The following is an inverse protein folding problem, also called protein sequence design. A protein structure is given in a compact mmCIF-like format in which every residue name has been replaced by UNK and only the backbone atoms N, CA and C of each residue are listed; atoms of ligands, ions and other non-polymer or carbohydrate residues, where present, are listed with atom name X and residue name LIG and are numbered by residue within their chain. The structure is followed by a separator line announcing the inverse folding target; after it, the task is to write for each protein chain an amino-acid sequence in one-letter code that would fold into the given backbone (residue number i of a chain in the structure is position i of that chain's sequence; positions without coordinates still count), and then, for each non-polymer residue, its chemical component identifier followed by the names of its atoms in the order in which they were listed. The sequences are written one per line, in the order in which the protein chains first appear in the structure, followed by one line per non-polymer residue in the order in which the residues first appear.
data_IF_385365583804
#
_entry.id   IF_385365583804
#
_cell.length_a   1.000
_cell.length_b   1.000
_cell.length_c   1.000
_cell.angle_alpha   90.00
_cell.angle_beta   90.00
_cell.angle_gamma   90.00
#
_symmetry.space_group_name_H-M   'P 1'
#
loop_
_entity.id
_entity.type
_entity.pdbx_description
1 polymer ?
#
# COMPACT_ATOMS: atom_id res chain seq x y z
N UNK A 1 3.94 -25.56 -15.86
CA UNK A 1 3.20 -24.99 -15.69
C UNK A 1 2.12 -26.22 -14.52
N UNK A 2 2.00 -25.15 -13.59
CA UNK A 2 1.32 -26.48 -12.13
C UNK A 2 -0.50 -25.68 -13.14
N UNK A 3 -0.89 -26.97 -13.00
CA UNK A 3 -2.30 -27.08 -13.64
C UNK A 3 -3.26 -27.59 -11.68
N UNK A 4 -3.17 -26.32 -10.76
CA UNK A 4 -4.03 -27.01 -9.55
C UNK A 4 -4.92 -26.37 -10.17
N UNK A 5 -6.47 -26.38 -9.71
CA UNK A 5 -7.93 -25.68 -9.23
C UNK A 5 -7.42 -24.19 -8.82
N UNK A 6 -6.30 -24.08 -7.32
CA UNK A 6 -6.18 -22.55 -7.46
C UNK A 6 -5.34 -21.85 -8.28
N UNK A 7 -4.42 -22.10 -9.40
CA UNK A 7 -3.84 -21.78 -10.35
C UNK A 7 -5.16 -21.31 -11.29
N UNK A 8 -6.06 -22.09 -11.62
CA UNK A 8 -6.96 -21.43 -12.67
C UNK A 8 -7.97 -20.10 -11.73
N UNK A 9 -8.17 -20.29 -10.41
CA UNK A 9 -9.03 -19.45 -10.29
C UNK A 9 -8.12 -18.00 -10.38
N UNK A 10 -7.11 -18.13 -9.90
CA UNK A 10 -6.11 -16.85 -9.94
C UNK A 10 -5.84 -16.60 -11.00
N UNK A 11 -5.78 -17.07 -12.05
CA UNK A 11 -5.83 -17.13 -13.27
C UNK A 11 -7.07 -16.00 -13.76
N UNK A 12 -8.06 -16.42 -13.75
CA UNK A 12 -9.29 -15.88 -13.90
C UNK A 12 -9.35 -14.80 -12.81
N UNK A 13 -8.75 -14.32 -11.96
CA UNK A 13 -8.58 -13.24 -11.16
C UNK A 13 -8.48 -12.13 -11.86
N UNK A 14 -6.82 -12.50 -12.05
CA UNK A 14 -6.07 -11.68 -12.76
C UNK A 14 -6.30 -11.18 -14.17
N UNK A 15 -7.05 -11.94 -15.02
CA UNK A 15 -7.82 -11.24 -16.41
C UNK A 15 -8.82 -10.19 -16.00
N UNK A 16 -9.83 -10.48 -14.58
CA UNK A 16 -11.10 -9.91 -14.39
C UNK A 16 -10.36 -8.50 -13.97
N UNK A 17 -9.37 -8.31 -12.78
CA UNK A 17 -8.24 -7.16 -12.79
C UNK A 17 -8.03 -6.03 -13.47
N UNK A 18 -7.54 -6.99 -14.66
CA UNK A 18 -6.86 -6.12 -15.89
C UNK A 18 -8.38 -5.88 -16.75
N UNK A 19 -9.17 -6.76 -16.95
CA UNK A 19 -10.93 -6.18 -17.62
C UNK A 19 -11.04 -5.13 -16.48
N UNK A 20 -11.04 -4.64 -15.54
CA UNK A 20 -12.16 -3.32 -14.68
C UNK A 20 -10.54 -2.17 -14.99
N UNK A 21 -9.58 -2.40 -15.05
CA UNK A 21 -8.58 -1.62 -15.52
C UNK A 21 -8.65 -0.70 -16.94
N UNK A 22 -8.98 -1.58 -18.05
CA UNK A 22 -9.50 -1.16 -19.63
C UNK A 22 -10.72 -0.51 -19.44
N UNK A 23 -11.50 -0.92 -18.74
CA UNK A 23 -13.57 -0.88 -18.15
C UNK A 23 -13.25 0.76 -17.75
N UNK A 24 -12.49 1.27 -16.74
CA UNK A 24 -11.99 2.22 -16.10
C UNK A 24 -11.79 3.12 -17.23
N UNK A 25 -10.61 3.43 -18.05
CA UNK A 25 -10.23 4.25 -19.03
C UNK A 25 -11.21 4.13 -20.48
N UNK A 26 -11.99 2.53 -20.81
CA UNK A 26 -12.81 2.97 -21.69
C UNK A 26 -14.11 3.76 -21.35
N UNK A 27 -14.72 3.03 -19.95
CA UNK A 27 -15.90 4.14 -19.87
C UNK A 27 -15.51 5.50 -19.26
N UNK A 28 -14.76 5.92 -18.90
CA UNK A 28 -14.16 7.05 -18.65
C UNK A 28 -14.41 8.11 -20.46
N UNK A 29 -13.29 7.31 -20.98
CA UNK A 29 -13.50 7.83 -22.82
C UNK A 29 -14.62 8.07 -23.81
N UNK A 30 -15.56 6.69 -23.18
CA UNK A 30 -16.88 6.46 -24.34
C UNK A 30 -17.79 7.21 -23.48
N UNK A 31 -18.00 7.38 -22.52
CA UNK A 31 -19.08 8.12 -21.47
C UNK A 31 -18.65 9.45 -21.79
N UNK A 32 -17.81 10.27 -21.31
CA UNK A 32 -17.21 11.31 -22.15
C UNK A 32 -17.64 11.60 -23.31
N UNK A 33 -17.01 11.04 -24.48
CA UNK A 33 -17.45 11.51 -25.72
C UNK A 33 -19.46 11.12 -25.89
N UNK A 34 -19.86 9.96 -25.18
CA UNK A 34 -21.06 9.65 -25.32
C UNK A 34 -22.18 10.99 -24.59
N UNK A 35 -21.98 11.53 -23.39
CA UNK A 35 -22.31 12.93 -22.77
C UNK A 35 -22.56 14.07 -24.04
N UNK A 36 -21.10 14.02 -24.81
CA UNK A 36 -21.36 15.28 -25.29
C UNK A 36 -22.34 15.25 -26.89
N UNK A 37 -22.36 13.87 -27.22
CA UNK A 37 -22.69 13.68 -28.19
C UNK A 37 -24.59 13.91 -28.44
N UNK A 38 -24.83 13.47 -26.69
CA UNK A 38 -26.34 13.69 -26.60
C UNK A 38 -26.66 15.26 -25.99
N UNK A 39 -25.73 15.86 -25.60
CA UNK A 39 -25.85 17.49 -25.87
C UNK A 39 -25.79 18.01 -27.18
N UNK A 40 -25.11 17.72 -28.12
CA UNK A 40 -25.83 17.84 -29.27
C UNK A 40 -26.76 17.71 -30.16
N UNK A 41 -26.99 16.32 -29.77
CA UNK A 41 -28.65 16.04 -29.76
C UNK A 41 -29.52 16.96 -29.10
N UNK A 42 -29.79 17.71 -27.94
CA UNK A 42 -30.56 17.85 -27.62
C UNK A 42 -31.45 16.93 -26.09
N UNK A 43 -30.22 15.79 -26.20
CA UNK A 43 -30.92 14.90 -25.06
C UNK A 43 -30.41 14.96 -24.21
N UNK A 44 -31.63 14.86 -22.93
CA UNK A 44 -31.06 14.56 -21.36
C UNK A 44 -30.21 13.47 -21.13
N UNK A 45 -29.19 14.00 -20.27
CA UNK A 45 -28.17 12.32 -19.59
C UNK A 45 -28.37 12.70 -18.51
N UNK A 46 -28.23 11.26 -17.84
CA UNK A 46 -29.05 11.24 -16.40
C UNK A 46 -27.59 11.54 -15.38
N UNK A 47 -27.72 12.97 -14.77
CA UNK A 47 -26.47 13.70 -13.99
C UNK A 47 -25.62 12.61 -13.41
N UNK A 48 -25.86 11.51 -12.93
CA UNK A 48 -25.01 10.52 -11.98
C UNK A 48 -23.70 9.70 -13.25
N UNK A 49 -24.85 9.53 -14.64
CA UNK A 49 -23.63 8.95 -15.34
C UNK A 49 -22.73 10.26 -16.02
N UNK A 50 -22.85 11.26 -16.14
CA UNK A 50 -22.08 12.59 -16.09
C UNK A 50 -21.36 12.95 -15.18
N UNK A 51 -21.61 12.91 -13.75
CA UNK A 51 -20.33 12.33 -12.76
C UNK A 51 -19.60 11.43 -12.96
N UNK A 52 -19.85 10.30 -12.89
CA UNK A 52 -19.51 9.09 -13.31
C UNK A 52 -18.19 9.29 -14.22
N UNK A 53 -18.18 9.32 -15.58
CA UNK A 53 -17.66 9.46 -16.25
C UNK A 53 -16.77 10.37 -16.27
N UNK A 54 -16.46 11.82 -16.23
CA UNK A 54 -15.57 13.05 -15.47
C UNK A 54 -14.89 12.15 -14.26
N UNK A 55 -15.52 11.88 -13.30
CA UNK A 55 -14.91 11.61 -12.56
C UNK A 55 -13.88 10.26 -12.40
N UNK A 56 -14.29 9.32 -13.05
CA UNK A 56 -13.63 8.35 -13.39
C UNK A 56 -12.13 8.19 -14.45
N UNK A 57 -11.42 9.51 -14.97
CA UNK A 57 -10.11 10.09 -15.21
C UNK A 57 -9.24 10.22 -14.37
N UNK A 58 -9.93 11.11 -13.18
CA UNK A 58 -8.57 11.57 -12.15
C UNK A 58 -8.64 10.24 -11.08
N UNK A 59 -9.85 9.28 -11.36
CA UNK A 59 -9.90 8.31 -10.27
C UNK A 59 -8.61 7.03 -10.83
N UNK A 60 -9.14 6.91 -13.06
CA UNK A 60 -8.01 6.11 -13.46
C UNK A 60 -6.68 5.96 -13.33
N UNK A 61 -6.21 7.75 -12.88
CA UNK A 61 -4.94 8.65 -13.03
C UNK A 61 -4.31 7.61 -11.87
N UNK A 62 -5.57 7.63 -10.56
CA UNK A 62 -4.88 7.30 -9.33
C UNK A 62 -5.00 5.41 -9.11
N UNK A 63 -5.56 4.87 -9.88
CA UNK A 63 -5.43 3.61 -9.94
C UNK A 63 -4.48 2.86 -10.67
N UNK A 64 -4.09 3.95 -11.65
CA UNK A 64 -2.62 3.85 -12.48
C UNK A 64 -1.41 4.04 -12.07
N UNK A 65 -1.30 4.98 -11.08
CA UNK A 65 -0.21 5.25 -10.60
C UNK A 65 0.72 3.60 -9.95
N UNK A 66 0.05 2.65 -9.47
CA UNK A 66 0.50 2.13 -9.32
C UNK A 66 -0.62 0.49 -9.63
N UNK A 67 -0.92 -0.28 -10.37
CA UNK A 67 -1.52 -1.02 -11.16
C UNK A 67 -1.73 -2.27 -10.77
N UNK A 68 -2.14 -2.08 -9.38
CA UNK A 68 -2.32 -3.02 -8.83
C UNK A 68 -4.11 -2.95 -7.76
N UNK A 69 -4.40 -4.41 -7.52
CA UNK A 69 -5.79 -4.66 -6.86
C UNK A 69 -6.15 -3.52 -6.12
N UNK A 70 -5.55 -3.00 -4.85
CA UNK A 70 -5.47 -2.04 -3.93
C UNK A 70 -5.94 -0.98 -4.42
N UNK A 71 -5.17 -0.43 -4.89
CA UNK A 71 -5.31 1.42 -6.22
C UNK A 71 -6.42 0.72 -6.52
N UNK A 72 -6.70 -0.08 -7.81
CA UNK A 72 -7.78 -0.29 -8.64
C UNK A 72 -8.97 0.07 -7.87
N UNK A 73 -8.90 -1.00 -6.65
CA UNK A 73 -10.06 -0.78 -5.26
C UNK A 73 -10.97 0.58 -4.86
N UNK A 74 -9.53 0.91 -4.46
CA UNK A 74 -10.24 2.81 -4.25
C UNK A 74 -10.27 3.54 -5.21
N UNK A 75 -9.90 3.03 -6.08
CA UNK A 75 -10.05 4.02 -7.77
C UNK A 75 -11.60 3.63 -8.86
N UNK A 76 -12.13 2.51 -8.90
CA UNK A 76 -12.97 1.76 -9.22
C UNK A 76 -14.78 2.58 -9.31
N UNK A 77 -15.01 3.30 -8.04
CA UNK A 77 -15.73 3.80 -7.55
C UNK A 77 -16.92 4.34 -8.76
N UNK A 78 -16.45 5.54 -9.62
CA UNK A 78 -16.70 6.17 -10.53
C UNK A 78 -17.76 5.30 -11.55
N UNK A 79 -16.39 3.93 -12.10
CA UNK A 79 -17.06 3.33 -12.59
C UNK A 79 -18.36 2.30 -12.49
N UNK A 80 -18.01 1.53 -11.34
CA UNK A 80 -19.59 1.04 -10.80
C UNK A 80 -20.96 1.86 -10.44
N UNK A 81 -20.58 3.11 -10.02
CA UNK A 81 -21.75 3.64 -10.10
C UNK A 81 -22.58 4.37 -11.63
N UNK A 82 -21.58 4.16 -12.64
CA UNK A 82 -21.94 4.54 -13.82
C UNK A 82 -22.52 3.35 -14.41
N UNK A 83 -22.04 1.76 -14.24
CA UNK A 83 -22.57 0.92 -14.40
C UNK A 83 -24.06 0.58 -14.00
N UNK A 84 -24.18 1.45 -12.72
CA UNK A 84 -25.30 0.36 -12.32
C UNK A 84 -26.29 1.88 -12.42
N UNK A 85 -26.07 3.18 -12.56
CA UNK A 85 -26.78 4.25 -12.93
C UNK A 85 -27.46 3.36 -14.53
N UNK A 86 -26.55 2.88 -15.85
CA UNK A 86 -27.45 2.42 -16.89
C UNK A 86 -28.09 1.47 -16.94
N UNK A 87 -27.43 -0.02 -15.50
CA UNK A 87 -28.42 -0.73 -15.11
C UNK A 87 -29.29 -0.91 -15.06
N UNK A 88 -29.78 0.02 -13.75
CA UNK A 88 -31.26 0.63 -13.67
C UNK A 88 -32.26 1.02 -15.35
N UNK A 89 -31.62 1.69 -15.83
CA UNK A 89 -32.56 2.11 -16.99
C UNK A 89 -32.54 0.78 -18.20
N UNK A 90 -32.05 -0.27 -17.72
CA UNK A 90 -32.36 -1.82 -18.62
C UNK A 90 -33.76 -2.12 -17.97
N UNK A 91 -34.13 -3.10 -18.87
CA UNK A 91 -35.59 -4.31 -18.28
C UNK A 91 -34.98 -4.91 -17.71
N UNK A 92 -35.63 -5.64 -16.81
CA UNK A 92 -35.67 -6.49 -15.03
C UNK A 92 -35.17 -7.83 -15.80
N UNK A 93 -34.94 -8.29 -17.03
CA UNK A 93 -34.41 -9.62 -17.54
C UNK A 93 -32.95 -9.38 -17.38
N UNK A 94 -32.51 -8.05 -17.78
CA UNK A 94 -31.14 -7.71 -18.08
C UNK A 94 -30.75 -6.81 -17.16
N UNK A 95 -31.15 -6.32 -16.33
CA UNK A 95 -30.76 -5.28 -15.14
C UNK A 95 -29.96 -6.12 -14.02
N UNK A 96 -30.75 -7.61 -13.70
CA UNK A 96 -30.31 -8.02 -12.18
C UNK A 96 -29.29 -9.21 -12.97
N UNK A 97 -29.81 -9.74 -14.04
CA UNK A 97 -28.08 -10.52 -14.43
C UNK A 97 -26.60 -9.36 -14.43
N UNK A 98 -26.46 -8.54 -14.95
CA UNK A 98 -25.68 -7.82 -15.15
C UNK A 98 -24.97 -7.41 -13.57
N UNK A 99 -26.39 -6.53 -13.00
CA UNK A 99 -25.60 -6.39 -11.22
C UNK A 99 -25.30 -7.17 -10.61
N UNK A 100 -26.07 -9.22 -10.91
CA UNK A 100 -25.16 -9.86 -10.07
C UNK A 100 -24.01 -10.27 -10.43
N UNK A 101 -23.72 -9.74 -11.97
CA UNK A 101 -22.43 -10.23 -12.89
C UNK A 101 -21.16 -9.49 -12.01
N UNK A 102 -21.51 -8.09 -12.09
CA UNK A 102 -20.62 -6.74 -11.31
C UNK A 102 -20.27 -7.27 -10.18
N UNK A 103 -21.57 -8.33 -8.96
CA UNK A 103 -21.53 -7.77 -7.60
C UNK A 103 -20.29 -9.51 -7.74
N UNK A 104 -20.72 -10.29 -8.44
CA UNK A 104 -19.55 -11.68 -7.96
C UNK A 104 -18.50 -11.26 -8.75
N UNK A 105 -18.43 -10.48 -9.84
CA UNK A 105 -16.67 -10.00 -10.51
C UNK A 105 -16.08 -8.79 -9.03
N UNK A 106 -16.48 -8.31 -8.48
CA UNK A 106 -16.30 -7.55 -7.43
C UNK A 106 -15.88 -8.14 -6.07
N UNK A 107 -16.86 -9.27 -5.82
CA UNK A 107 -16.37 -10.48 -4.48
C UNK A 107 -15.29 -11.52 -5.19
N UNK A 108 -15.01 -12.12 -6.34
CA UNK A 108 -14.03 -12.50 -6.71
C UNK A 108 -12.73 -11.72 -6.79
N UNK A 109 -12.89 -10.64 -7.29
CA UNK A 109 -11.55 -9.75 -7.13
C UNK A 109 -11.11 -9.75 -5.52
N UNK A 110 -11.90 -8.91 -4.56
CA UNK A 110 -11.82 -8.51 -3.78
C UNK A 110 -11.95 -9.41 -2.04
N UNK A 111 -12.36 -10.74 -2.45
CA UNK A 111 -12.36 -11.90 -1.25
C UNK A 111 -10.76 -12.10 -0.96
N UNK A 112 -10.61 -12.63 -1.96
CA UNK A 112 -8.96 -13.07 -1.20
C UNK A 112 -7.99 -12.11 -0.79
N UNK A 113 -8.33 -10.53 -0.44
CA UNK A 113 -8.03 -9.85 0.06
C UNK A 113 -8.41 -9.75 0.91
N UNK A 114 -9.29 -9.40 1.41
CA UNK A 114 -9.94 -9.21 2.44
C UNK A 114 -8.79 -9.44 3.75
N UNK A 115 -8.81 -9.55 4.51
CA UNK A 115 -7.92 -9.68 6.21
C UNK A 115 -8.22 -10.64 6.37
N UNK A 116 -9.47 -11.25 6.83
CA UNK A 116 -10.35 -11.93 7.34
C UNK A 116 -10.27 -13.48 6.36
N UNK A 117 -10.10 -13.38 5.16
CA UNK A 117 -9.98 -14.36 4.12
C UNK A 117 -8.60 -14.85 4.67
N UNK A 118 -8.14 -14.21 4.24
CA UNK A 118 -6.48 -14.51 4.64
C UNK A 118 -6.16 -15.05 5.75
N UNK A 119 -6.64 -14.80 6.84
CA UNK A 119 -6.63 -15.53 8.14
C UNK A 119 -7.08 -16.75 8.31
N UNK A 120 -8.10 -17.22 7.21
CA UNK A 120 -8.61 -18.69 7.06
C UNK A 120 -7.59 -19.14 6.17
N UNK A 121 -6.99 -18.85 5.44
CA UNK A 121 -6.35 -19.53 4.24
C UNK A 121 -4.84 -20.24 4.92
N UNK A 122 -3.55 -19.89 4.38
CA UNK A 122 -2.44 -20.29 4.45
C UNK A 122 -1.73 -19.48 5.87
N UNK A 123 -2.11 -17.99 5.57
CA UNK A 123 -1.14 -17.33 6.38
C UNK A 123 -1.01 -17.38 7.68
N UNK A 124 -2.10 -18.58 8.73
CA UNK A 124 -1.72 -18.67 10.03
C UNK A 124 -1.60 -17.42 10.49
N UNK A 125 -2.68 -16.93 10.73
CA UNK A 125 -2.74 -15.58 11.76
C UNK A 125 -2.79 -15.98 13.41
N UNK A 126 -2.25 -14.99 13.98
CA UNK A 126 -2.02 -15.24 15.47
C UNK A 126 -2.81 -14.06 16.04
N UNK A 127 -3.04 -14.33 17.19
CA UNK A 127 -3.34 -13.07 18.15
C UNK A 127 -1.89 -12.02 18.28
N UNK A 128 -2.19 -11.12 18.59
CA UNK A 128 -1.28 -10.10 18.97
C UNK A 128 -2.13 -8.85 19.76
N UNK A 129 -1.35 -8.58 20.77
CA UNK A 129 -1.91 -7.77 21.49
C UNK A 129 -1.03 -6.44 20.97
N UNK A 130 -1.87 -5.21 21.00
CA UNK A 130 -1.87 -3.44 20.63
C UNK A 130 -2.15 -3.14 21.20
N UNK A 131 -1.52 -2.43 21.84
CA UNK A 131 -2.54 -1.05 23.05
C UNK A 131 -2.78 -2.32 23.81
N UNK A 132 -4.37 -2.03 23.77
CA UNK A 132 -5.42 -2.45 24.64
C UNK A 132 -6.25 -3.40 23.34
N UNK A 133 -6.14 -3.29 22.38
CA UNK A 133 -6.85 -4.30 21.62
C UNK A 133 -5.91 -5.72 20.80
N UNK A 134 -6.65 -7.05 21.13
CA UNK A 134 -6.74 -7.96 20.20
C UNK A 134 -6.53 -7.92 18.85
N UNK A 135 -5.72 -8.04 18.39
CA UNK A 135 -5.49 -8.34 16.27
C UNK A 135 -5.18 -9.56 16.30
N UNK A 136 -5.75 -9.95 14.99
CA UNK A 136 -5.06 -11.37 14.21
C UNK A 136 -4.35 -10.61 13.07
N UNK A 137 -3.27 -11.24 13.16
CA UNK A 137 -2.17 -10.70 12.14
C UNK A 137 -1.53 -11.93 11.60
N UNK A 138 -0.78 -12.12 9.93
CA UNK A 138 -0.03 -12.60 9.81
C UNK A 138 1.05 -13.04 10.86
N UNK A 139 1.75 -14.23 11.08
CA UNK A 139 2.81 -14.59 11.76
C UNK A 139 3.97 -13.74 11.45
N UNK A 140 4.29 -13.56 9.99
CA UNK A 140 5.25 -12.58 9.69
C UNK A 140 5.30 -11.54 10.65
N UNK A 141 4.21 -10.95 10.25
CA UNK A 141 3.85 -9.47 10.77
C UNK A 141 4.03 -9.42 12.09
N UNK A 142 3.52 -10.64 13.12
CA UNK A 142 4.07 -10.94 14.55
C UNK A 142 5.28 -10.88 14.82
N UNK A 143 6.21 -11.68 13.65
CA UNK A 143 7.63 -11.91 14.20
C UNK A 143 8.27 -10.07 14.10
N UNK A 144 7.91 -9.69 12.99
CA UNK A 144 8.41 -8.44 12.91
C UNK A 144 8.10 -7.11 14.20
N UNK A 145 6.58 -7.47 14.65
CA UNK A 145 6.53 -6.49 16.04
C UNK A 145 7.19 -6.98 16.96
N UNK A 146 7.15 -8.22 17.18
CA UNK A 146 8.08 -8.79 18.46
C UNK A 146 9.40 -8.13 18.50
N UNK A 147 10.52 -8.70 17.35
CA UNK A 147 11.23 -7.50 16.97
C UNK A 147 11.47 -6.57 17.32
N UNK A 148 10.53 -5.24 16.53
CA UNK A 148 10.54 -3.83 17.39
C UNK A 148 10.87 -3.68 18.53
N UNK A 149 9.72 -4.73 19.26
CA UNK A 149 9.40 -4.59 20.66
C UNK A 149 10.44 -4.86 21.29
N UNK A 150 11.23 -6.05 21.20
CA UNK A 150 12.78 -6.76 21.94
C UNK A 150 13.76 -5.33 21.39
N UNK A 151 13.81 -4.77 20.55
CA UNK A 151 14.65 -3.43 19.85
C UNK A 151 14.89 -2.54 20.70
N UNK A 152 13.13 -1.96 20.81
CA UNK A 152 12.98 -1.33 21.98
C UNK A 152 13.12 -1.33 23.47
N UNK A 153 13.04 -2.18 23.94
CA UNK A 153 13.22 -2.62 25.14
C UNK A 153 14.61 -2.61 25.55
N UNK A 154 15.38 -2.98 25.12
CA UNK A 154 17.02 -3.47 24.96
C UNK A 154 17.60 -2.24 24.24
N UNK A 155 17.28 -1.77 23.96
CA UNK A 155 17.80 -0.32 23.28
C UNK A 155 17.34 1.51 23.31
N UNK A 156 16.22 1.28 22.96
CA UNK A 156 15.01 2.62 23.75
C UNK A 156 13.97 2.29 25.23
N UNK A 157 15.28 1.88 26.21
CA UNK A 157 14.23 1.75 27.54
C UNK A 157 14.12 3.11 28.27
N UNK A 158 13.99 4.45 27.91
CA UNK A 158 13.91 5.35 28.34
C UNK A 158 13.22 5.92 27.69
N UNK A 159 12.53 5.04 26.50
CA UNK A 159 11.28 6.05 25.92
C UNK A 159 11.98 6.97 24.74
N UNK A 160 13.23 6.31 24.05
CA UNK A 160 14.06 7.36 23.25
C UNK A 160 13.22 6.27 21.67
N UNK A 161 13.48 7.67 20.96
CA UNK A 161 13.35 7.49 19.45
C UNK A 161 13.73 6.19 18.76
N UNK A 162 13.38 5.79 17.64
CA UNK A 162 14.53 4.86 16.48
C UNK A 162 14.29 5.28 15.03
N UNK A 163 15.03 5.02 14.20
CA UNK A 163 14.74 5.36 12.61
C UNK A 163 13.97 3.78 11.92
N UNK A 164 12.85 3.48 11.44
CA UNK A 164 12.60 2.53 10.64
C UNK A 164 12.31 3.43 9.53
N UNK A 165 12.90 2.61 8.20
CA UNK A 165 13.28 3.13 6.73
C UNK A 165 13.36 2.21 5.95
N UNK A 166 12.81 1.99 4.45
CA UNK A 166 12.07 3.02 4.21
C UNK A 166 10.61 3.46 4.23
N UNK A 167 9.82 1.99 4.83
CA UNK A 167 8.24 2.03 4.37
C UNK A 167 7.81 1.40 5.76
N UNK A 168 8.22 2.16 6.54
CA UNK A 168 7.70 1.07 8.15
C UNK A 168 6.82 2.52 8.72
N UNK A 169 5.99 2.66 8.39
CA UNK A 169 5.42 4.13 9.19
C UNK A 169 4.69 3.80 10.49
N UNK A 170 4.26 1.92 10.49
CA UNK A 170 3.75 1.51 11.87
C UNK A 170 4.43 0.75 12.71
N UNK A 171 5.68 1.07 12.90
CA UNK A 171 6.94 0.58 13.96
C UNK A 171 6.40 1.97 14.64
N UNK A 172 6.17 2.81 14.22
CA UNK A 172 6.45 4.20 15.16
C UNK A 172 4.87 4.42 15.93
N UNK A 173 4.06 3.93 15.36
CA UNK A 173 2.29 3.99 15.81
C UNK A 173 2.45 3.01 17.03
N UNK A 174 3.24 1.58 17.08
CA UNK A 174 2.79 0.18 17.34
C UNK A 174 3.87 0.36 18.98
N UNK A 175 4.96 1.73 18.68
CA UNK A 175 5.88 2.07 19.90
C UNK A 175 5.45 2.73 20.33
N UNK A 176 4.66 3.77 20.03
CA UNK A 176 4.03 5.23 20.46
C UNK A 176 5.39 6.20 20.67
N UNK A 177 5.52 6.50 19.71
CA UNK A 177 7.32 7.18 19.31
C UNK A 177 7.02 7.89 17.99
N UNK A 178 7.44 8.71 17.92
CA UNK A 178 7.61 10.53 17.04
C UNK A 178 8.73 9.80 16.31
N UNK A 179 8.69 9.99 14.93
CA UNK A 179 8.75 9.32 13.90
C UNK A 179 10.34 10.86 13.72
N UNK A 180 12.10 10.08 13.94
CA UNK A 180 12.96 11.42 13.90
C UNK A 180 13.18 11.61 12.45
N UNK A 181 11.85 11.27 11.38
CA UNK A 181 13.10 11.89 10.23
C UNK A 181 11.53 12.56 9.54
N UNK A 182 11.48 12.94 8.92
CA UNK A 182 10.40 13.40 8.04
C UNK A 182 9.70 12.69 6.66
N UNK A 183 10.84 11.98 6.32
CA UNK A 183 10.29 11.41 4.86
C UNK A 183 10.30 9.99 5.28
N UNK A 184 8.54 9.30 5.75
CA UNK A 184 8.16 8.16 6.01
C UNK A 184 7.88 7.27 5.17
N UNK A 185 8.30 7.93 4.30
CA UNK A 185 7.83 7.04 2.83
C UNK A 185 8.22 7.52 1.88
N UNK A 186 9.66 6.74 1.78
CA UNK A 186 10.83 7.39 0.61
C UNK A 186 10.66 6.87 -0.42
N UNK A 187 10.30 7.31 -1.35
CA UNK A 187 9.44 6.97 -2.51
C UNK A 187 10.78 7.31 -3.93
N UNK A 188 11.00 8.47 -3.79
CA UNK A 188 11.94 9.12 -4.72
C UNK A 188 13.31 9.68 -4.42
N UNK A 189 14.30 10.05 -5.18
CA UNK A 189 15.77 10.40 -4.63
C UNK A 189 15.38 11.87 -4.09
N UNK A 190 16.39 11.96 -2.83
CA UNK A 190 16.17 13.14 -2.62
C UNK A 190 17.03 14.11 -2.83
N UNK A 191 16.82 15.43 -2.53
CA UNK A 191 18.60 16.52 -2.81
C UNK A 191 19.09 16.63 -2.02
N UNK A 192 20.33 16.84 -1.96
CA UNK A 192 21.35 16.67 -0.70
C UNK A 192 20.94 17.70 0.60
N UNK A 193 20.75 18.97 0.27
CA UNK A 193 20.34 20.01 1.35
C UNK A 193 18.72 19.02 1.82
N UNK A 194 17.71 18.46 1.00
CA UNK A 194 17.04 18.04 2.11
C UNK A 194 17.32 16.69 2.58
N UNK A 195 18.26 15.45 2.72
CA UNK A 195 19.24 14.85 3.59
C UNK A 195 20.15 15.30 4.45
N UNK A 196 20.60 16.55 4.21
CA UNK A 196 21.36 17.34 5.31
C UNK A 196 20.37 17.60 6.37
N UNK A 197 19.31 18.63 5.98
CA UNK A 197 18.31 18.80 7.28
C UNK A 197 17.52 17.57 7.94
N UNK A 198 17.47 16.04 6.80
CA UNK A 198 16.79 15.36 8.13
C UNK A 198 18.10 14.79 8.89
N UNK A 199 19.27 14.76 8.33
CA UNK A 199 20.43 14.23 9.39
C UNK A 199 20.55 14.76 10.71
N UNK A 200 20.35 16.43 10.16
CA UNK A 200 20.20 17.11 11.51
C UNK A 200 19.12 16.75 12.25
N UNK A 201 17.70 16.93 11.98
CA UNK A 201 16.62 16.12 12.58
C UNK A 201 16.73 14.73 13.61
N UNK A 202 17.56 14.08 12.93
CA UNK A 202 18.23 12.54 13.26
C UNK A 202 18.97 13.27 14.62
N UNK A 203 19.87 13.48 14.59
CA UNK A 203 21.12 14.16 15.14
C UNK A 203 20.41 14.81 16.76
N UNK A 204 19.23 16.04 16.08
CA UNK A 204 18.60 16.43 17.59
C UNK A 204 17.97 15.45 18.19
N UNK A 205 17.49 14.16 17.13
CA UNK A 205 16.29 13.43 18.33
C UNK A 205 17.15 12.17 18.75
N UNK A 206 17.95 12.16 18.75
CA UNK A 206 19.15 10.86 19.19
C UNK A 206 18.81 9.80 19.08
N UNK A 207 17.94 8.93 18.31
CA UNK A 207 17.39 7.91 17.57
C UNK A 207 18.31 6.41 18.67
N UNK A 208 17.39 6.04 19.73
CA UNK A 208 17.98 4.53 20.22
C UNK A 208 19.21 3.65 18.96
N UNK A 209 18.21 3.58 18.32
CA UNK A 209 18.45 1.90 16.87
C UNK A 209 17.86 2.72 15.38
N UNK A 210 18.48 1.60 14.50
CA UNK A 210 17.49 2.14 13.07
C UNK A 210 17.31 0.57 12.91
N UNK A 211 16.49 0.52 11.68
CA UNK A 211 16.35 -0.59 10.65
C UNK A 211 15.80 0.39 9.97
N UNK A 212 16.54 -0.08 8.79
CA UNK A 212 16.71 -0.13 7.31
C UNK A 212 16.20 -1.56 6.46
N UNK A 213 15.41 -1.21 6.12
CA UNK A 213 14.80 -3.02 5.22
C UNK A 213 15.01 -2.85 3.80
N UNK A 214 16.59 -3.30 3.35
CA UNK A 214 17.26 -2.98 2.39
C UNK A 214 16.50 -4.24 1.09
N UNK A 215 15.46 -3.83 0.63
CA UNK A 215 14.81 -4.12 -0.71
C UNK A 215 14.54 -3.37 -1.85
N UNK A 216 14.54 -3.47 -2.98
CA UNK A 216 14.52 -2.55 -4.04
C UNK A 216 12.89 -2.20 -4.39
N UNK A 217 12.26 -1.04 -4.01
CA UNK A 217 11.38 -0.57 -3.98
C UNK A 217 10.69 -0.77 -5.59
N UNK A 218 9.68 -1.88 -5.11
CA UNK A 218 9.03 -2.12 -6.78
C UNK A 218 10.20 -2.78 -7.59
N UNK A 219 11.07 -3.66 -7.19
CA UNK A 219 12.21 -4.25 -7.77
C UNK A 219 13.23 -3.28 -8.42
N UNK A 220 13.08 -2.19 -8.33
CA UNK A 220 13.88 -1.21 -8.92
C UNK A 220 15.12 -0.71 -8.13
N UNK A 221 16.10 -1.26 -8.11
CA UNK A 221 17.43 -1.56 -7.55
C UNK A 221 17.85 0.30 -7.29
N UNK A 222 17.77 0.85 -8.20
CA UNK A 222 17.82 2.82 -8.48
C UNK A 222 16.79 3.24 -7.22
N UNK A 223 15.88 2.27 -6.91
CA UNK A 223 14.91 3.01 -5.78
C UNK A 223 14.96 2.33 -4.29
N UNK A 224 16.08 1.36 -4.27
CA UNK A 224 16.90 0.76 -2.82
C UNK A 224 17.34 2.57 -1.91
N UNK A 225 16.78 2.38 -0.50
CA UNK A 225 16.88 3.18 0.09
C UNK A 225 18.59 4.09 0.13
N UNK A 226 19.55 2.72 -0.06
CA UNK A 226 20.78 3.50 0.16
C UNK A 226 21.47 4.63 -1.26
N UNK A 227 20.27 4.56 -2.14
CA UNK A 227 20.58 5.24 -3.38
C UNK A 227 19.92 6.13 -3.48
N UNK A 228 18.42 6.05 -2.98
CA UNK A 228 17.82 7.62 -2.77
C UNK A 228 18.32 8.53 -1.76
N UNK A 229 18.84 7.91 -0.83
CA UNK A 229 19.37 8.59 0.81
C UNK A 229 20.63 8.33 1.28
N UNK A 230 21.40 8.53 0.00
CA UNK A 230 23.08 8.47 -0.16
C UNK A 230 23.79 8.82 1.35
N UNK A 231 23.16 10.36 1.56
CA UNK A 231 23.85 10.90 2.79
C UNK A 231 23.47 10.65 3.98
N UNK A 232 21.83 10.35 4.48
CA UNK A 232 21.01 10.03 5.20
C UNK A 232 21.46 8.68 5.89
N UNK A 233 21.80 7.25 4.27
CA UNK A 233 22.20 6.05 4.88
C UNK A 233 23.62 6.09 5.72
N UNK A 234 24.57 6.82 4.59
CA UNK A 234 25.81 6.75 4.95
C UNK A 234 26.45 7.41 6.31
N UNK A 235 25.22 8.11 6.82
CA UNK A 235 25.42 8.89 8.40
C UNK A 235 24.97 8.06 9.54
N UNK A 236 23.96 6.86 8.99
CA UNK A 236 23.47 6.22 9.58
C UNK A 236 24.80 4.83 10.17
N UNK A 237 25.14 4.52 9.04
CA UNK A 237 26.40 3.60 8.88
C UNK A 237 27.89 3.86 10.31
N UNK A 238 28.06 5.31 9.57
CA UNK A 238 29.11 6.33 10.47
C UNK A 238 28.79 6.33 12.00
N UNK A 239 27.87 6.40 12.16
CA UNK A 239 27.33 7.17 13.70
C UNK A 239 26.20 5.14 14.37
N UNK A 240 25.75 4.67 13.79
CA UNK A 240 25.49 3.45 14.38
C UNK A 240 26.65 2.18 14.39
N UNK A 241 26.63 1.42 15.16
CA UNK A 241 26.91 0.06 15.26
C UNK A 241 26.00 -1.25 14.54
N UNK A 242 26.38 -2.11 13.47
CA UNK A 242 25.85 -3.08 12.68
C UNK A 242 25.52 -4.03 13.88
N UNK A 243 24.40 -5.06 13.97
CA UNK A 243 23.84 -5.79 15.00
C UNK A 243 23.15 -6.60 13.88
N UNK A 244 24.16 -7.96 13.88
CA UNK A 244 24.01 -9.28 13.38
C UNK A 244 22.79 -9.53 13.16
N UNK A 245 21.70 -9.91 12.50
CA UNK A 245 20.13 -10.48 12.07
C UNK A 245 20.09 -11.41 11.26
N UNK A 246 20.71 -12.72 11.40
CA UNK A 246 20.41 -14.15 10.21
C UNK A 246 19.06 -14.46 9.85
N UNK A 247 17.74 -13.73 10.20
CA UNK A 247 16.78 -14.50 10.13
C UNK A 247 15.96 -13.51 8.87
N UNK A 248 16.68 -12.44 8.89
CA UNK A 248 15.64 -11.64 7.57
C UNK A 248 17.00 -10.59 7.21
N UNK A 249 18.07 -11.52 6.35
CA UNK A 249 19.35 -10.69 5.93
C UNK A 249 19.06 -9.30 4.76
N UNK A 250 17.74 -9.24 4.54
CA UNK A 250 17.28 -7.91 4.21
C UNK A 250 16.98 -6.40 5.08
N UNK A 251 16.88 -7.07 6.44
CA UNK A 251 16.64 -6.11 7.65
C UNK A 251 18.13 -5.62 8.21
N UNK A 252 18.84 -4.89 8.04
CA UNK A 252 20.15 -4.30 8.77
C UNK A 252 19.41 -3.17 9.81
N UNK A 253 20.10 -3.95 10.75
CA UNK A 253 19.43 -3.52 12.48
C UNK A 253 20.70 -2.96 12.82
N UNK A 254 20.65 -1.60 13.58
CA UNK A 254 21.46 -0.89 14.14
C UNK A 254 21.42 -0.16 15.49
N UNK A 255 22.45 -0.55 16.36
CA UNK A 255 22.30 0.40 17.79
C UNK A 255 22.85 1.71 17.45
N UNK A 256 22.68 2.72 18.51
CA UNK A 256 23.32 4.45 18.22
C UNK A 256 24.53 4.12 19.08
N UNK A 257 25.99 4.65 18.50
CA UNK A 257 27.13 4.43 19.66
C UNK A 257 27.10 5.70 20.38
N UNK A 258 26.17 6.45 20.77
CA UNK A 258 26.01 7.34 21.71
C UNK A 258 25.12 6.95 23.04
N UNK A 259 24.55 5.55 22.96
CA UNK A 259 24.04 4.89 23.86
C UNK A 259 25.34 4.42 24.73
N UNK A 260 25.98 4.20 23.91
CA UNK A 260 27.55 3.34 24.53
C UNK A 260 28.42 4.05 25.66
N UNK A 261 28.33 5.32 25.88
CA UNK A 261 28.70 6.20 26.17
C UNK A 261 28.29 7.28 27.06
#
# INVERSE_FOLDING_TARGET
ADFSPGAYAEGIRQVLIGLFFVAAVAFAVLFIIWVFYQKIRGKQTPPAIIAAAFLMLPYAHHAYSSSDVSHLAQGIFPLLIGFLALFYSLPSKIKWPLSLTLCLASLLIMLPQHPGWQCRGSSRCVNVEISQDNLKVRQETARDIELLRHLARQYASQGETFIAVPVWPGAYALLERKSPIWEIFPLLPQSKAFEETEIERIKQARPAFAVIIDFPLRGRDELRYKNTHPLTNKFIQDNFERIPYARKPEYQIYKAKWISG
#
